data_IF_902370437892
#
_entry.id   IF_902370437892
#
_cell.length_a   1.000
_cell.length_b   1.000
_cell.length_c   1.000
_cell.angle_alpha   90.00
_cell.angle_beta   90.00
_cell.angle_gamma   90.00
#
_symmetry.space_group_name_H-M   'P 1'
#
loop_
_entity.id
_entity.type
_entity.pdbx_description
1 polymer ?
#
# COMPACT_ATOMS: atom_id res chain seq x y z
N UNK A 1 9.77 26.87 25.42
CA UNK A 1 10.82 27.01 24.49
C UNK A 1 10.14 26.38 23.22
N UNK A 2 10.12 27.48 21.77
CA UNK A 2 9.03 27.39 21.14
C UNK A 2 9.42 26.34 19.66
N UNK A 3 8.52 25.50 19.01
CA UNK A 3 8.81 24.90 18.03
C UNK A 3 9.76 24.79 16.78
N UNK A 4 10.44 24.39 16.08
CA UNK A 4 11.37 24.48 14.93
C UNK A 4 10.87 23.27 13.78
N UNK A 5 10.03 24.00 13.24
CA UNK A 5 9.94 23.44 12.27
C UNK A 5 10.23 24.16 11.06
N UNK A 6 10.85 23.33 9.70
CA UNK A 6 11.47 24.11 8.20
C UNK A 6 12.49 24.60 8.48
N UNK A 7 13.37 22.95 7.39
CA UNK A 7 14.15 23.47 6.13
C UNK A 7 14.32 22.12 5.28
N UNK A 8 12.72 21.45 4.49
CA UNK A 8 13.78 20.68 3.33
C UNK A 8 12.97 21.45 2.19
N UNK A 9 12.82 22.63 1.83
CA UNK A 9 12.32 23.30 0.74
C UNK A 9 13.59 23.93 0.32
N UNK A 10 14.65 22.94 0.12
CA UNK A 10 15.75 23.28 -0.68
C UNK A 10 16.03 23.03 -1.83
N UNK A 11 15.92 21.63 -2.11
CA UNK A 11 16.17 20.55 -3.41
C UNK A 11 15.43 20.71 -4.88
N UNK A 12 14.08 20.76 -5.10
CA UNK A 12 13.29 21.05 -5.86
C UNK A 12 13.21 22.37 -6.85
N UNK A 13 13.75 23.42 -5.98
CA UNK A 13 14.39 24.58 -7.57
C UNK A 13 15.35 24.12 -8.29
N UNK A 14 16.04 23.61 -7.89
CA UNK A 14 17.48 23.23 -8.87
C UNK A 14 16.80 22.54 -10.56
N UNK A 15 15.74 22.03 -10.50
CA UNK A 15 15.41 20.68 -11.86
C UNK A 15 14.46 21.28 -12.71
N UNK A 16 14.02 22.43 -11.93
CA UNK A 16 12.92 23.67 -13.16
C UNK A 16 14.31 24.83 -14.11
N UNK A 17 15.34 24.75 -13.62
CA UNK A 17 16.43 25.74 -14.85
C UNK A 17 16.57 24.42 -16.15
N UNK A 18 16.61 23.77 -15.83
CA UNK A 18 17.08 22.65 -17.51
C UNK A 18 15.75 22.34 -18.58
N UNK A 19 14.53 22.48 -18.74
CA UNK A 19 13.98 21.71 -19.58
C UNK A 19 13.09 23.08 -20.07
N UNK A 20 13.62 24.24 -20.73
CA UNK A 20 13.06 24.98 -21.75
C UNK A 20 13.54 24.93 -22.84
N UNK A 21 12.83 24.07 -24.03
CA UNK A 21 13.40 23.90 -25.43
C UNK A 21 12.08 23.60 -26.39
N UNK A 22 11.93 24.14 -27.55
CA UNK A 22 10.67 24.57 -27.68
C UNK A 22 10.62 24.48 -29.66
N UNK A 23 9.86 23.69 -29.79
CA UNK A 23 9.43 23.27 -31.43
C UNK A 23 8.85 22.61 -31.35
N UNK A 24 7.64 23.19 -32.60
CA UNK A 24 6.53 22.22 -32.72
C UNK A 24 6.54 21.37 -34.12
N UNK A 25 5.14 20.50 -33.83
CA UNK A 25 4.91 19.93 -34.77
C UNK A 25 2.92 19.51 -34.25
N UNK A 26 2.39 19.85 -35.03
CA UNK A 26 0.50 19.72 -34.85
C UNK A 26 0.72 18.55 -35.60
N UNK A 27 0.05 17.27 -34.82
CA UNK A 27 -0.85 16.50 -35.79
C UNK A 27 -1.99 16.19 -34.73
N UNK A 28 -3.12 16.78 -35.04
CA UNK A 28 -4.33 16.42 -34.87
C UNK A 28 -5.06 15.01 -35.14
N UNK A 29 -4.83 14.19 -34.19
CA UNK A 29 -5.83 12.80 -33.44
C UNK A 29 -5.25 13.13 -32.16
N UNK A 30 -6.22 12.90 -31.65
CA UNK A 30 -6.93 13.32 -29.99
C UNK A 30 -6.15 12.35 -29.01
N UNK A 31 -4.89 12.62 -28.95
CA UNK A 31 -4.27 11.72 -27.99
C UNK A 31 -5.49 11.63 -26.25
N UNK A 32 -5.67 12.69 -26.22
CA UNK A 32 -6.25 13.45 -25.03
C UNK A 32 -7.24 12.18 -24.65
N UNK A 33 -7.85 11.46 -25.28
CA UNK A 33 -9.33 10.60 -25.13
C UNK A 33 -8.25 9.20 -24.48
N UNK A 34 -7.61 8.80 -25.58
CA UNK A 34 -6.66 7.32 -24.91
C UNK A 34 -6.14 7.31 -23.35
N UNK A 35 -5.30 8.34 -23.80
CA UNK A 35 -4.02 8.59 -22.70
C UNK A 35 -4.59 8.92 -21.44
N UNK A 36 -6.23 9.51 -21.13
CA UNK A 36 -6.49 9.98 -19.91
C UNK A 36 -7.50 8.58 -19.23
N UNK A 37 -7.77 7.61 -19.91
CA UNK A 37 -8.45 6.37 -19.44
C UNK A 37 -7.25 5.11 -19.00
N UNK A 38 -6.11 5.50 -19.44
CA UNK A 38 -5.25 4.09 -19.41
C UNK A 38 -4.12 4.47 -18.01
N UNK A 39 -3.30 5.68 -18.18
CA UNK A 39 -2.00 5.99 -18.03
C UNK A 39 -2.34 6.44 -16.41
N UNK A 40 -3.48 7.17 -15.76
CA UNK A 40 -3.36 7.74 -14.05
C UNK A 40 -3.77 6.43 -13.17
N UNK A 41 -4.57 5.49 -13.74
CA UNK A 41 -5.01 4.07 -12.53
C UNK A 41 -3.62 3.21 -12.40
N UNK A 42 -3.25 3.32 -13.69
CA UNK A 42 -1.98 1.99 -13.72
C UNK A 42 -0.85 2.41 -13.18
N UNK A 43 -0.54 3.48 -12.96
CA UNK A 43 0.95 4.62 -12.48
C UNK A 43 0.33 4.65 -11.21
N UNK A 44 -0.47 4.83 -10.76
CA UNK A 44 -1.03 5.60 -9.11
C UNK A 44 -1.46 3.97 -8.85
N UNK A 45 -1.54 2.73 -8.75
CA UNK A 45 -1.76 1.07 -8.27
C UNK A 45 -0.12 0.47 -8.48
N UNK A 46 0.68 0.82 -8.93
CA UNK A 46 1.98 0.84 -9.18
C UNK A 46 3.04 1.24 -8.21
N UNK A 47 2.60 3.07 -7.76
CA UNK A 47 3.26 3.89 -6.79
C UNK A 47 2.74 3.00 -5.40
N UNK A 48 1.56 3.33 -5.73
CA UNK A 48 0.72 2.43 -4.10
C UNK A 48 1.44 0.98 -3.81
N UNK A 49 1.51 -0.22 -4.61
CA UNK A 49 1.99 -0.82 -4.66
C UNK A 49 3.40 -0.91 -3.93
N UNK A 50 4.29 -0.46 -4.68
CA UNK A 50 5.42 0.26 -4.29
C UNK A 50 5.91 0.82 -3.00
N UNK A 51 5.13 1.15 -2.93
CA UNK A 51 4.86 2.32 -0.91
C UNK A 51 4.71 0.98 -0.28
N UNK A 52 3.75 0.28 -0.29
CA UNK A 52 3.64 -0.81 0.35
C UNK A 52 4.56 -1.31 0.75
N UNK A 53 5.15 -2.35 -0.28
CA UNK A 53 6.41 -2.79 -0.18
C UNK A 53 7.53 -2.06 0.91
N UNK A 54 7.75 -0.81 0.35
CA UNK A 54 8.81 -0.56 1.34
C UNK A 54 8.60 -0.09 2.06
N UNK A 55 7.06 0.51 2.41
CA UNK A 55 6.84 0.06 4.35
C UNK A 55 7.02 -1.69 4.71
N UNK A 56 6.88 -2.55 4.53
CA UNK A 56 6.52 -3.58 4.93
C UNK A 56 8.78 -4.24 4.87
N UNK A 57 8.81 -3.68 3.89
CA UNK A 57 10.55 -4.25 3.55
C UNK A 57 11.46 -2.97 4.95
N UNK A 58 10.63 -1.61 5.40
CA UNK A 58 11.23 -1.50 6.42
C UNK A 58 11.21 -1.87 7.81
N UNK A 59 10.04 -2.53 8.11
CA UNK A 59 9.36 -3.76 8.88
C UNK A 59 10.33 -4.87 9.18
N UNK A 60 11.42 -5.35 8.59
CA UNK A 60 11.67 -6.25 7.95
C UNK A 60 11.03 -7.31 7.60
N UNK A 61 9.71 -7.23 6.38
CA UNK A 61 9.24 -7.94 5.91
C UNK A 61 9.66 -8.25 4.76
N UNK A 62 10.60 -8.41 4.26
CA UNK A 62 11.65 -8.67 3.12
C UNK A 62 10.79 -9.43 1.55
N UNK A 63 10.90 -9.20 0.83
CA UNK A 63 10.64 -9.83 -0.40
C UNK A 63 9.02 -10.29 -0.28
N UNK A 64 8.27 -9.32 0.55
CA UNK A 64 7.11 -9.21 -0.38
C UNK A 64 6.54 -8.64 -1.37
N UNK A 65 5.44 -9.82 -2.02
CA UNK A 65 4.84 -9.45 -3.34
C UNK A 65 3.52 -8.94 -3.19
N UNK A 66 4.21 -7.69 -3.86
CA UNK A 66 2.71 -6.53 -3.30
C UNK A 66 1.58 -6.10 -4.47
N UNK A 67 0.57 -6.26 -4.61
CA UNK A 67 -0.02 -5.64 -6.08
C UNK A 67 -1.43 -5.08 -5.57
N UNK A 68 -1.59 -3.91 -5.87
CA UNK A 68 -2.83 -2.81 -5.52
C UNK A 68 -3.31 -2.67 -6.79
N UNK A 69 -4.91 -2.93 -6.88
CA UNK A 69 -5.52 -2.74 -7.98
C UNK A 69 -6.94 -1.87 -7.19
N UNK A 70 -7.88 -1.53 -8.12
CA UNK A 70 -8.84 -1.02 -7.59
C UNK A 70 -9.83 -1.81 -6.60
N UNK A 71 -9.63 -3.00 -7.11
CA UNK A 71 -10.69 -3.84 -6.03
C UNK A 71 -10.13 -4.39 -4.83
N UNK A 72 -8.46 -4.47 -4.67
CA UNK A 72 -7.77 -5.36 -3.53
C UNK A 72 -6.45 -4.57 -3.36
N UNK A 73 -5.64 -4.55 -2.31
CA UNK A 73 -4.59 -5.13 -2.01
C UNK A 73 -4.26 -6.12 -1.52
N UNK A 74 -3.16 -6.77 -2.16
CA UNK A 74 -2.70 -8.09 -2.28
C UNK A 74 -1.34 -8.68 -1.70
N UNK A 75 -1.26 -8.98 -0.60
CA UNK A 75 0.06 -9.55 -0.12
C UNK A 75 0.60 -10.98 0.05
N UNK A 76 1.78 -11.39 -0.50
CA UNK A 76 2.04 -12.53 -0.29
C UNK A 76 3.15 -11.96 0.92
N UNK A 77 4.40 -13.02 1.81
CA UNK A 77 4.75 -12.46 2.69
C UNK A 77 5.39 -14.42 3.34
N UNK A 78 6.78 -14.37 2.99
CA UNK A 78 7.26 -15.05 4.00
C UNK A 78 7.60 -14.83 5.60
N UNK A 79 6.70 -15.55 6.70
CA UNK A 79 6.81 -14.56 7.82
C UNK A 79 8.21 -14.73 8.34
N UNK A 80 8.73 -13.73 8.60
CA UNK A 80 9.90 -13.49 9.58
C UNK A 80 10.04 -14.00 10.76
N UNK A 81 10.65 -14.64 10.84
CA UNK A 81 10.92 -15.24 12.71
C UNK A 81 10.33 -14.70 14.11
N UNK A 82 9.19 -15.23 14.51
CA UNK A 82 8.47 -14.46 15.49
C UNK A 82 9.22 -15.19 16.66
N UNK A 83 8.48 -14.45 17.79
CA UNK A 83 9.21 -15.09 19.02
C UNK A 83 7.35 -15.63 19.64
N UNK A 84 6.51 -15.11 19.09
CA UNK A 84 5.26 -15.77 19.46
C UNK A 84 4.10 -15.32 18.64
N UNK A 85 2.64 -16.05 18.64
CA UNK A 85 1.79 -15.75 18.21
C UNK A 85 0.99 -14.40 17.79
N UNK A 86 1.68 -13.84 18.99
CA UNK A 86 0.72 -12.12 19.26
C UNK A 86 1.70 -11.35 18.38
N UNK A 87 3.35 -11.96 18.00
CA UNK A 87 4.09 -11.08 16.72
C UNK A 87 3.65 -11.15 15.69
N UNK A 88 3.33 -12.77 15.54
CA UNK A 88 2.62 -13.06 13.76
C UNK A 88 1.11 -12.27 13.52
N UNK A 89 0.29 -11.80 14.44
CA UNK A 89 -0.82 -11.07 14.70
C UNK A 89 -0.52 -9.48 15.11
N UNK A 90 0.63 -9.05 15.15
CA UNK A 90 1.24 -7.75 14.77
C UNK A 90 1.76 -7.70 13.39
N UNK A 91 2.19 -8.24 12.73
CA UNK A 91 2.74 -8.32 11.50
C UNK A 91 1.20 -8.42 10.74
N UNK A 92 0.43 -8.96 10.65
CA UNK A 92 -0.76 -8.70 10.35
C UNK A 92 -1.55 -7.56 10.28
N UNK A 93 -1.60 -6.76 11.93
CA UNK A 93 -2.38 -5.64 11.92
C UNK A 93 -1.60 -4.33 11.19
N UNK A 94 -0.35 -4.47 11.34
CA UNK A 94 0.86 -3.68 10.37
C UNK A 94 0.47 -3.45 8.94
N UNK A 95 0.44 -4.92 8.11
CA UNK A 95 0.25 -5.03 7.01
C UNK A 95 -1.19 -4.47 6.48
N UNK A 96 -2.30 -4.90 7.44
CA UNK A 96 -3.54 -3.98 7.15
C UNK A 96 -3.05 -2.46 6.94
N UNK A 97 -2.99 -2.04 8.25
CA UNK A 97 -2.36 -0.48 8.31
C UNK A 97 -1.91 -0.12 7.51
N UNK A 98 -0.89 -0.17 6.82
CA UNK A 98 0.03 0.20 5.53
C UNK A 98 -0.78 0.40 4.22
N UNK A 99 -1.49 -1.12 3.89
CA UNK A 99 -2.48 -1.31 3.11
C UNK A 99 -3.43 -0.28 2.87
N UNK A 100 -4.26 -0.11 4.22
CA UNK A 100 -5.42 0.66 3.79
C UNK A 100 -4.70 2.55 4.00
N UNK A 101 -3.57 2.67 4.30
CA UNK A 101 -3.39 3.99 4.61
C UNK A 101 -2.89 4.26 3.21
N UNK A 102 -1.83 3.11 2.21
CA UNK A 102 -1.61 3.66 0.75
C UNK A 102 -2.47 3.39 -0.53
N UNK A 103 -3.43 2.62 0.00
CA UNK A 103 -4.50 2.33 -1.12
C UNK A 103 -5.52 2.27 0.02
N UNK A 104 -6.09 3.62 0.08
CA UNK A 104 -7.99 3.39 0.79
C UNK A 104 -8.98 3.43 -0.24
N UNK A 105 -8.80 3.54 -1.39
CA UNK A 105 -9.55 3.43 -2.32
C UNK A 105 -9.83 2.16 -2.69
N UNK A 106 -9.45 1.03 -2.03
CA UNK A 106 -9.39 -0.21 -2.21
C UNK A 106 -11.39 -1.30 -1.74
N UNK A 107 -11.29 -1.70 -2.52
CA UNK A 107 -12.70 -2.21 -1.51
C UNK A 107 -11.89 -3.56 -0.08
N UNK A 108 -10.96 -4.43 -0.24
CA UNK A 108 -10.34 -5.35 0.65
C UNK A 108 -8.58 -5.52 0.91
N UNK A 109 -8.60 -5.81 1.62
CA UNK A 109 -6.82 -6.52 1.99
C UNK A 109 -7.27 -8.08 2.03
N UNK A 110 -5.86 -8.19 1.47
CA UNK A 110 -5.80 -9.79 1.34
C UNK A 110 -4.24 -9.95 1.57
N UNK A 111 -4.12 -10.20 2.71
CA UNK A 111 -2.67 -11.27 3.26
C UNK A 111 -2.93 -13.09 3.33
N UNK A 112 -1.57 -13.18 2.50
CA UNK A 112 -1.36 -14.61 2.35
C UNK A 112 0.04 -14.51 2.71
N UNK A 113 -0.16 -15.61 4.06
CA UNK A 113 1.29 -15.81 4.99
C UNK A 113 2.02 -17.05 4.62
N UNK A 114 2.93 -17.01 4.27
CA UNK A 114 3.59 -18.44 4.24
C UNK A 114 4.73 -18.40 5.22
N UNK A 115 5.51 -19.94 5.42
CA UNK A 115 6.13 -20.42 6.54
C UNK A 115 7.59 -20.99 5.29
N UNK A 116 8.69 -20.64 5.08
CA UNK A 116 9.84 -21.22 4.51
C UNK A 116 8.70 -21.29 2.78
N UNK A 117 8.17 -20.92 2.46
CA UNK A 117 7.72 -20.90 1.06
C UNK A 117 6.07 -22.30 1.56
N UNK A 118 5.75 -22.72 2.61
CA UNK A 118 4.96 -23.37 2.52
C UNK A 118 3.23 -22.35 2.61
N UNK A 119 2.49 -22.48 2.24
CA UNK A 119 1.50 -21.68 2.71
C UNK A 119 0.84 -21.87 4.14
N UNK A 120 0.41 -20.95 5.06
CA UNK A 120 -0.16 -20.75 6.14
C UNK A 120 -1.61 -20.62 6.24
N UNK A 121 -1.97 -18.92 6.19
CA UNK A 121 -3.38 -18.39 6.20
C UNK A 121 -3.63 -17.31 5.18
N UNK A 122 -4.40 -17.57 4.88
CA UNK A 122 -5.19 -16.36 3.81
C UNK A 122 -5.78 -15.27 5.10
N UNK A 123 -5.75 -14.47 5.22
CA UNK A 123 -6.37 -13.08 5.89
C UNK A 123 -6.86 -12.13 5.15
N UNK A 124 -7.94 -11.97 5.43
CA UNK A 124 -9.29 -11.02 4.44
C UNK A 124 -9.66 -9.51 5.39
N UNK A 125 -9.81 -8.77 5.06
CA UNK A 125 -10.70 -7.75 5.43
C UNK A 125 -11.29 -6.29 4.27
N UNK A 126 -12.07 -6.08 4.26
CA UNK A 126 -12.81 -5.05 3.94
C UNK A 126 -11.64 -3.60 4.20
N UNK A 127 -11.13 -2.77 3.46
CA UNK A 127 -9.99 -1.64 3.92
C UNK A 127 -10.89 -0.55 4.31
N UNK A 128 -12.34 -0.24 4.50
CA UNK A 128 -12.68 0.52 5.31
C UNK A 128 -13.04 -0.06 6.66
N UNK A 129 -13.44 -0.76 6.88
CA UNK A 129 -13.40 -1.62 8.14
C UNK A 129 -12.03 -1.09 8.97
N UNK A 130 -11.11 -1.29 7.96
CA UNK A 130 -9.39 -1.11 8.65
C UNK A 130 -9.08 0.82 8.77
N UNK A 131 -9.69 1.29 8.02
CA UNK A 131 -9.72 2.93 8.06
C UNK A 131 -10.31 3.19 9.71
N UNK A 132 -11.65 2.67 9.50
CA UNK A 132 -12.89 2.96 10.88
C UNK A 132 -11.75 2.06 11.89
N UNK A 133 -11.40 1.56 11.65
CA UNK A 133 -10.71 1.13 13.10
C UNK A 133 -9.62 1.63 13.65
N UNK A 134 -8.61 2.25 12.57
CA UNK A 134 -7.60 3.31 12.66
C UNK A 134 -7.83 4.49 13.15
N UNK A 135 -9.11 4.88 12.76
CA UNK A 135 -9.73 6.22 12.85
C UNK A 135 -10.39 6.11 14.11
N UNK A 136 -10.37 5.44 15.39
CA UNK A 136 -10.88 4.76 16.24
C UNK A 136 -12.83 5.09 16.86
N UNK A 137 -13.25 4.61 14.80
CA UNK A 137 -14.69 4.84 14.53
C UNK A 137 -14.94 3.61 14.91
N UNK A 138 -14.80 2.04 14.62
CA UNK A 138 -14.91 0.86 15.63
C UNK A 138 -14.08 0.64 16.44
N UNK A 139 -14.29 -0.36 17.94
CA UNK A 139 -13.38 -1.10 18.83
C UNK A 139 -12.72 -2.28 17.70
N UNK A 140 -11.74 -2.42 18.96
CA UNK A 140 -10.89 -3.63 18.63
C UNK A 140 -11.61 -5.08 18.32
N UNK A 141 -12.71 -4.93 19.12
CA UNK A 141 -13.69 -6.30 19.47
C UNK A 141 -14.92 -6.37 18.20
N UNK A 142 -15.14 -5.22 17.96
CA UNK A 142 -16.09 -5.22 17.13
C UNK A 142 -14.84 -5.03 15.37
N UNK A 143 -13.36 -4.81 15.30
CA UNK A 143 -12.89 -4.98 14.01
C UNK A 143 -12.44 -6.52 14.26
N UNK A 144 -12.56 -7.36 14.97
CA UNK A 144 -12.22 -8.68 15.07
C UNK A 144 -12.91 -9.50 14.49
N UNK A 145 -14.44 -8.85 14.07
CA UNK A 145 -15.59 -9.28 13.48
C UNK A 145 -15.51 -9.18 12.48
N UNK A 146 -14.36 -8.41 11.64
CA UNK A 146 -14.48 -7.90 10.11
C UNK A 146 -12.98 -8.73 9.23
N UNK A 147 -12.29 -9.51 10.57
CA UNK A 147 -11.33 -9.83 9.66
C UNK A 147 -11.40 -11.22 9.51
N UNK A 148 -11.32 -12.01 8.57
CA UNK A 148 -11.70 -13.48 8.05
C UNK A 148 -10.16 -14.04 7.94
N UNK A 149 -9.67 -15.19 8.75
CA UNK A 149 -8.95 -15.71 8.92
C UNK A 149 -9.23 -17.17 7.90
N UNK A 150 -8.36 -17.84 7.05
CA UNK A 150 -8.34 -19.29 6.45
C UNK A 150 -7.35 -19.87 6.38
N UNK A 151 -6.86 -21.18 6.85
CA UNK A 151 -5.54 -22.13 6.10
C UNK A 151 -5.87 -22.27 5.45
N UNK A 152 -4.90 -22.21 4.39
CA UNK A 152 -4.76 -22.55 3.12
C UNK A 152 -3.84 -23.60 2.60
N UNK A 153 -3.45 -24.51 3.50
CA UNK A 153 -2.42 -25.72 3.72
C UNK A 153 -3.13 -26.86 2.83
#
# INVERSE_FOLDING_TARGET
MKKKTMAVIGLILLFLLFSGGDDGATYDVSRDEWTSMIANGYDDDKAASMSVYESLAFQGIDDANVQVTPERVFVKYDQPPVKSDSDALLAWFYIMGVAAGEAPGTDEIIIQMYAQNNPLFEVSVPTGDVLDFLESRITLDEFRTKVDVKAIM
#
